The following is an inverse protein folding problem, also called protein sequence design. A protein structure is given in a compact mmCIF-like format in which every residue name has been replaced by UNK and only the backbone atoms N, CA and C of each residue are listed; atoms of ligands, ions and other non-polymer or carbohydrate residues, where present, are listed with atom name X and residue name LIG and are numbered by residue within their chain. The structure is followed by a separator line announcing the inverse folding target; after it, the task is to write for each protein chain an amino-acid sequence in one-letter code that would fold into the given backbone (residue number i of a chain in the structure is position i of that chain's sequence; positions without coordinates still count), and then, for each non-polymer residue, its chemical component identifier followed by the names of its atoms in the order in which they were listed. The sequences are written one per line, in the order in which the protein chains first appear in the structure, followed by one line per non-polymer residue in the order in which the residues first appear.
data_IF_809234727992
#
_entry.id   IF_809234727992
#
_cell.length_a   1.000
_cell.length_b   1.000
_cell.length_c   1.000
_cell.angle_alpha   90.00
_cell.angle_beta   90.00
_cell.angle_gamma   90.00
#
_symmetry.space_group_name_H-M   'P 1'
#
loop_
_entity.id
_entity.type
_entity.pdbx_description
1 polymer ?
#
# COMPACT_ATOMS: atom_id res chain seq x y z
N UNK A 1 17.94 -12.37 13.85
CA UNK A 1 19.75 -11.88 13.51
C UNK A 1 19.33 -10.68 12.21
N UNK A 2 20.42 -10.14 12.46
CA UNK A 2 20.14 -8.52 11.43
C UNK A 2 21.21 -9.09 9.87
N UNK A 3 20.22 -8.91 8.34
CA UNK A 3 21.13 -9.47 7.44
C UNK A 3 20.86 -8.56 6.24
N UNK A 4 21.94 -7.29 6.03
CA UNK A 4 21.01 -6.45 4.92
C UNK A 4 19.79 -5.84 5.03
N UNK A 5 19.50 -4.86 6.48
CA UNK A 5 18.39 -4.47 6.26
C UNK A 5 17.04 -5.45 6.81
N UNK A 6 17.76 -6.81 6.72
CA UNK A 6 16.20 -7.56 7.17
C UNK A 6 16.52 -8.68 8.67
N UNK A 7 15.33 -8.64 9.43
CA UNK A 7 15.70 -9.38 10.60
C UNK A 7 15.13 -10.78 10.34
N UNK A 8 15.98 -11.66 10.86
CA UNK A 8 15.75 -13.20 10.54
C UNK A 8 15.36 -13.48 11.65
N UNK A 9 13.70 -13.77 11.69
CA UNK A 9 12.84 -14.53 12.77
C UNK A 9 13.15 -16.22 12.72
N UNK A 10 12.10 -16.75 13.60
CA UNK A 10 12.26 -17.89 13.59
C UNK A 10 11.43 -18.54 12.25
N UNK A 11 11.65 -19.86 12.30
CA UNK A 11 10.42 -20.59 11.35
C UNK A 11 10.44 -20.02 9.71
N UNK A 12 11.53 -19.96 9.11
CA UNK A 12 11.88 -19.24 7.83
C UNK A 12 11.02 -17.25 7.69
N UNK A 13 11.08 -17.06 8.93
CA UNK A 13 9.83 -15.32 8.47
C UNK A 13 11.22 -14.41 8.46
N UNK A 14 11.19 -13.48 7.49
CA UNK A 14 12.03 -12.47 6.83
C UNK A 14 11.39 -11.17 7.50
N UNK A 15 11.57 -10.25 8.24
CA UNK A 15 11.22 -8.98 8.84
C UNK A 15 11.79 -7.50 8.07
N UNK A 16 11.23 -6.43 7.55
CA UNK A 16 11.83 -5.42 7.11
C UNK A 16 12.62 -4.58 8.65
N UNK A 17 13.89 -4.50 8.85
CA UNK A 17 14.47 -3.82 9.66
C UNK A 17 14.77 -2.72 9.58
N UNK A 18 15.34 -2.44 8.35
CA UNK A 18 16.09 -0.89 7.90
C UNK A 18 15.28 -0.41 6.67
N UNK A 19 15.73 0.47 6.39
CA UNK A 19 15.41 1.34 4.61
C UNK A 19 15.24 2.83 5.09
N UNK A 20 14.60 3.09 3.88
CA UNK A 20 14.34 4.81 4.07
C UNK A 20 13.35 5.34 4.94
N UNK A 21 12.24 4.32 5.81
CA UNK A 21 11.81 4.76 7.33
C UNK A 21 12.51 3.99 8.52
N UNK A 22 13.14 3.56 8.59
CA UNK A 22 13.87 2.90 10.13
C UNK A 22 12.93 2.03 10.66
N UNK A 23 12.47 0.89 9.94
CA UNK A 23 11.24 0.36 10.44
C UNK A 23 11.76 -0.22 12.21
N UNK A 24 13.14 -0.42 12.17
CA UNK A 24 13.67 -1.00 13.34
C UNK A 24 13.76 0.12 14.57
N UNK A 25 13.64 1.45 14.28
CA UNK A 25 13.66 2.58 15.32
C UNK A 25 12.08 2.76 15.54
N UNK A 26 11.14 2.56 14.74
CA UNK A 26 9.73 2.98 14.81
C UNK A 26 9.50 1.79 16.03
N UNK A 27 9.93 0.34 16.00
CA UNK A 27 9.82 -0.72 16.86
C UNK A 27 10.73 -0.91 18.57
N UNK A 28 11.71 -0.13 18.59
CA UNK A 28 12.70 -0.17 19.62
C UNK A 28 12.93 1.48 19.97
N UNK A 29 12.53 2.84 20.20
CA UNK A 29 12.89 3.68 20.36
C UNK A 29 11.62 4.48 20.45
N UNK A 30 10.68 4.61 21.41
CA UNK A 30 9.49 5.07 21.19
C UNK A 30 9.73 6.88 21.32
N UNK A 31 10.42 7.36 21.23
CA UNK A 31 11.38 8.79 21.04
C UNK A 31 11.06 8.89 19.62
N UNK A 32 11.69 7.92 18.76
CA UNK A 32 11.90 7.70 17.25
C UNK A 32 10.68 8.23 16.80
N UNK A 33 8.80 8.19 17.07
CA UNK A 33 7.93 8.78 16.39
C UNK A 33 7.77 9.86 17.29
N UNK A 34 8.21 11.52 17.11
CA UNK A 34 7.81 12.31 17.93
C UNK A 34 6.18 13.00 18.18
N UNK A 35 6.38 13.32 19.24
CA UNK A 35 4.94 13.93 19.56
C UNK A 35 4.37 14.96 18.34
N UNK A 36 5.34 15.82 17.71
CA UNK A 36 5.03 16.49 16.74
C UNK A 36 5.07 16.00 15.76
N UNK A 37 5.18 14.70 15.20
CA UNK A 37 5.03 13.74 14.22
C UNK A 37 3.07 13.01 14.13
N UNK A 38 3.35 12.60 15.67
CA UNK A 38 1.68 12.40 15.71
C UNK A 38 0.86 12.87 15.71
N UNK A 39 0.91 14.29 16.72
CA UNK A 39 0.01 15.70 16.29
C UNK A 39 0.14 15.70 14.72
N UNK A 40 0.71 16.19 13.74
CA UNK A 40 0.83 16.87 12.53
C UNK A 40 -0.45 15.30 12.08
N UNK A 41 -0.16 14.48 12.07
CA UNK A 41 -0.66 13.06 11.45
C UNK A 41 -2.51 12.90 12.12
N UNK A 42 -2.60 13.41 13.20
CA UNK A 42 -3.41 13.43 14.07
C UNK A 42 -4.42 14.58 13.34
N UNK A 43 -4.04 15.86 13.51
CA UNK A 43 -4.47 16.99 12.46
C UNK A 43 -5.07 16.81 10.87
N UNK A 44 -3.55 16.01 10.29
CA UNK A 44 -4.06 15.87 9.04
C UNK A 44 -4.90 14.75 8.71
N UNK A 45 -5.45 14.28 9.17
CA UNK A 45 -6.89 13.19 8.92
C UNK A 45 -7.94 13.66 9.45
N UNK A 46 -7.90 14.53 10.51
CA UNK A 46 -9.14 15.26 11.16
C UNK A 46 -9.50 16.34 9.76
N UNK A 47 -8.34 17.12 9.43
CA UNK A 47 -8.24 17.70 8.05
C UNK A 47 -9.01 17.37 6.54
N UNK A 48 -8.73 15.86 6.52
CA UNK A 48 -8.92 14.85 5.20
C UNK A 48 -10.35 14.52 5.73
N UNK A 49 -11.10 14.24 6.96
CA UNK A 49 -12.28 13.88 6.75
C UNK A 49 -12.98 15.06 7.06
N UNK A 50 -12.51 16.28 7.46
CA UNK A 50 -13.66 17.52 7.01
C UNK A 50 -13.90 17.91 5.86
N UNK A 51 -12.72 17.79 5.26
CA UNK A 51 -12.64 18.65 3.88
C UNK A 51 -13.24 17.42 2.45
N UNK A 52 -13.49 16.38 2.85
CA UNK A 52 -14.56 15.09 1.81
C UNK A 52 -15.65 15.82 3.16
N UNK A 53 -16.01 15.42 3.94
CA UNK A 53 -17.49 15.69 4.49
C UNK A 53 -17.78 16.81 3.85
N UNK A 54 -17.42 17.93 3.83
CA UNK A 54 -18.02 19.23 2.89
C UNK A 54 -17.80 18.90 1.62
N UNK A 55 -17.88 18.07 1.02
CA UNK A 55 -17.84 17.57 -0.42
C UNK A 55 -19.14 16.31 -0.38
N UNK A 56 -19.43 15.93 0.92
CA UNK A 56 -20.21 15.04 0.95
C UNK A 56 -19.56 13.35 0.67
N UNK A 57 -18.68 13.38 0.99
CA UNK A 57 -17.41 12.05 0.23
C UNK A 57 -17.35 11.77 1.60
N UNK A 58 -17.29 10.51 1.49
CA UNK A 58 -17.24 9.29 2.85
C UNK A 58 -15.49 9.20 2.60
N UNK A 59 -15.34 9.01 3.75
CA UNK A 59 -13.41 9.04 4.05
C UNK A 59 -12.95 8.09 4.96
N UNK A 60 -12.33 7.12 4.95
CA UNK A 60 -11.47 5.94 5.59
C UNK A 60 -10.32 6.22 4.99
N UNK A 61 -9.47 6.09 6.40
CA UNK A 61 -7.91 5.85 6.75
C UNK A 61 -7.48 4.39 7.09
N UNK A 62 -6.86 3.62 6.09
CA UNK A 62 -6.41 2.36 6.60
C UNK A 62 -4.91 2.70 6.78
N UNK A 63 -4.85 1.91 8.14
CA UNK A 63 -3.08 1.61 8.57
C UNK A 63 -3.09 0.13 7.95
N UNK A 64 -2.41 -0.35 7.12
CA UNK A 64 -1.75 -1.51 6.79
C UNK A 64 -1.00 -2.08 7.99
N UNK A 65 -1.50 -2.90 9.00
CA UNK A 65 -0.12 -3.13 10.07
C UNK A 65 1.32 -3.87 9.61
N UNK A 66 2.42 -3.70 10.02
CA UNK A 66 3.62 -4.13 9.91
C UNK A 66 3.45 -5.78 10.27
N UNK A 67 4.23 -6.62 9.23
CA UNK A 67 4.07 -7.77 9.47
C UNK A 67 5.12 -7.97 10.66
N UNK A 68 5.90 -6.81 11.74
CA UNK A 68 5.99 -7.01 13.21
C UNK A 68 5.05 -7.18 13.82
N UNK A 69 3.91 -6.61 13.45
CA UNK A 69 2.81 -6.40 14.56
C UNK A 69 1.64 -7.25 14.46
N UNK A 70 1.96 -7.98 13.46
CA UNK A 70 0.97 -9.15 13.44
C UNK A 70 1.72 -10.60 13.84
N UNK A 71 2.79 -10.78 13.50
CA UNK A 71 3.95 -12.12 13.66
C UNK A 71 4.77 -12.04 14.76
N UNK A 72 4.61 -11.36 15.71
CA UNK A 72 5.35 -10.99 16.91
C UNK A 72 6.13 -12.67 17.14
N UNK A 73 5.08 -13.29 17.33
CA UNK A 73 5.51 -14.57 18.02
C UNK A 73 6.91 -15.67 16.77
N UNK A 74 7.29 -14.93 16.22
CA UNK A 74 8.30 -15.44 14.96
C UNK A 74 9.69 -14.05 15.51
N UNK A 75 9.49 -13.28 16.34
CA UNK A 75 10.30 -11.98 16.64
C UNK A 75 11.18 -12.51 18.02
N UNK A 76 12.69 -12.17 18.12
CA UNK A 76 13.08 -12.77 19.11
C UNK A 76 12.85 -11.15 20.50
N UNK A 77 13.72 -10.63 20.90
CA UNK A 77 13.28 -9.68 22.59
C UNK A 77 14.15 -8.15 21.84
N UNK A 78 14.51 -8.50 20.33
CA UNK A 78 15.33 -7.25 19.84
C UNK A 78 14.50 -6.18 19.33
N UNK A 79 12.46 -6.61 19.78
CA UNK A 79 11.98 -5.38 19.24
C UNK A 79 10.73 -5.21 20.86
N UNK A 80 10.97 -4.26 22.07
CA UNK A 80 10.24 -4.48 22.75
C UNK A 80 9.17 -3.43 22.94
N UNK A 81 8.71 -2.38 21.57
CA UNK A 81 7.68 -2.32 21.30
C UNK A 81 6.90 -2.56 20.56
N UNK A 82 6.46 -3.41 20.28
CA UNK A 82 5.76 -5.11 19.53
C UNK A 82 4.40 -4.61 19.56
N UNK A 83 3.94 -3.84 21.24
CA UNK A 83 2.82 -3.57 21.52
C UNK A 83 2.36 -2.73 21.28
N UNK A 84 3.06 -2.13 21.00
CA UNK A 84 2.72 -0.14 20.60
C UNK A 84 2.89 -0.10 19.36
N UNK A 85 1.97 -0.53 18.44
CA UNK A 85 2.68 0.20 16.32
C UNK A 85 2.66 1.16 16.71
N UNK A 86 3.27 2.12 15.65
CA UNK A 86 3.23 2.97 15.15
C UNK A 86 1.82 3.62 14.49
N UNK A 87 1.24 2.93 14.07
CA UNK A 87 -0.56 3.42 14.12
C UNK A 87 -1.22 3.61 15.40
N UNK A 88 -0.91 2.94 16.55
CA UNK A 88 -1.62 2.73 17.46
C UNK A 88 -1.28 3.42 18.22
N UNK A 89 0.42 4.48 18.61
CA UNK A 89 0.78 5.80 19.04
C UNK A 89 -0.05 7.00 18.05
N UNK A 90 -0.71 6.56 16.72
CA UNK A 90 -1.01 7.90 16.07
C UNK A 90 -3.16 8.26 17.04
N UNK A 91 -3.16 6.66 17.06
CA UNK A 91 -4.76 6.65 17.50
C UNK A 91 -4.97 7.90 18.71
N UNK A 92 -5.86 8.53 18.48
CA UNK A 92 -7.12 9.04 19.44
C UNK A 92 -8.15 8.78 19.29
N UNK A 93 -9.25 8.98 20.78
CA UNK A 93 -10.51 9.12 20.14
C UNK A 93 -11.30 9.72 18.81
N UNK A 94 -10.67 10.81 18.65
CA UNK A 94 -11.43 11.74 17.73
C UNK A 94 -10.81 11.06 15.91
N UNK A 95 -10.28 10.16 16.08
CA UNK A 95 -10.52 9.53 14.98
C UNK A 95 -11.37 8.13 14.45
N UNK A 96 -11.99 8.24 15.67
CA UNK A 96 -13.26 6.79 15.69
C UNK A 96 -14.09 7.40 14.95
N UNK A 97 -14.03 5.91 14.24
CA UNK A 97 -15.39 5.89 12.77
C UNK A 97 -14.67 6.06 10.99
N UNK A 98 -13.40 7.26 11.17
CA UNK A 98 -13.00 7.26 10.19
C UNK A 98 -11.41 6.75 9.85
N UNK A 99 -10.86 6.16 10.98
CA UNK A 99 -9.38 5.06 10.92
C UNK A 99 -9.70 3.75 11.49
N UNK A 100 -9.34 3.41 10.56
CA UNK A 100 -9.35 1.73 10.41
C UNK A 100 -8.29 1.26 11.02
N UNK A 101 -8.04 0.39 12.28
CA UNK A 101 -7.19 -0.34 12.86
C UNK A 101 -7.54 -1.66 12.36
N UNK A 102 -6.51 -2.64 11.41
CA UNK A 102 -6.70 -3.99 10.98
C UNK A 102 -5.96 -4.66 12.31
N UNK A 103 -5.26 -4.64 12.72
CA UNK A 103 -4.45 -5.56 13.72
C UNK A 103 -5.37 -6.82 14.50
N UNK A 104 -6.49 -5.53 15.04
CA UNK A 104 -7.24 -6.93 16.11
C UNK A 104 -7.24 -8.39 14.95
N UNK A 105 -8.00 -7.88 13.96
CA UNK A 105 -8.48 -8.63 12.40
C UNK A 105 -7.89 -9.67 11.98
N UNK A 106 -6.74 -8.82 11.77
CA UNK A 106 -5.32 -9.87 11.69
C UNK A 106 -4.97 -10.78 12.72
N UNK A 107 -4.61 -10.22 13.94
CA UNK A 107 -4.21 -10.89 14.55
C UNK A 107 -5.26 -12.30 15.20
N UNK A 108 -6.57 -12.37 14.94
CA UNK A 108 -8.04 -13.17 14.48
C UNK A 108 -7.29 -14.34 13.67
N UNK A 109 -7.23 -13.56 12.54
CA UNK A 109 -7.47 -14.26 11.02
C UNK A 109 -6.00 -15.36 11.05
N UNK A 110 -4.90 -14.51 11.45
CA UNK A 110 -3.16 -15.40 11.43
C UNK A 110 -3.53 -16.75 12.42
N UNK A 111 -4.50 -17.30 13.08
CA UNK A 111 -4.54 -17.82 13.74
C UNK A 111 -5.42 -19.27 12.80
N UNK A 112 -5.49 -19.21 11.12
CA UNK A 112 -6.12 -19.92 10.34
C UNK A 112 -5.57 -19.83 9.34
N UNK A 113 -4.82 -19.13 8.65
CA UNK A 113 -4.01 -18.77 7.32
C UNK A 113 -2.81 -17.59 7.50
N UNK A 114 -2.11 -17.89 6.92
CA UNK A 114 -0.81 -16.99 6.62
C UNK A 114 -1.52 -15.45 5.81
N UNK A 115 -1.06 -14.59 6.51
CA UNK A 115 -1.47 -13.56 6.28
C UNK A 115 -0.62 -12.46 5.16
N UNK A 116 0.87 -12.64 5.68
CA UNK A 116 2.04 -12.11 4.90
C UNK A 116 3.04 -13.31 4.54
N UNK A 117 3.44 -12.89 3.26
CA UNK A 117 4.61 -13.59 2.68
C UNK A 117 5.85 -14.12 4.10
N UNK A 118 6.60 -15.08 3.94
CA UNK A 118 7.51 -15.24 5.16
C UNK A 118 8.70 -14.35 4.74
N UNK A 119 9.11 -14.29 3.47
CA UNK A 119 10.33 -13.88 2.41
C UNK A 119 9.80 -12.34 1.84
N UNK A 120 8.56 -11.76 1.79
CA UNK A 120 8.57 -10.88 1.53
C UNK A 120 7.50 -9.58 2.65
N UNK A 121 7.38 -8.26 2.24
CA UNK A 121 7.04 -7.24 3.27
C UNK A 121 5.30 -7.40 2.85
N UNK A 122 4.72 -7.57 1.95
CA UNK A 122 3.20 -7.40 1.80
C UNK A 122 2.50 -8.77 2.16
N UNK A 123 1.53 -8.32 2.18
CA UNK A 123 0.62 -9.38 2.76
C UNK A 123 0.15 -10.21 1.49
N UNK A 124 -0.04 -11.45 1.94
CA UNK A 124 -0.86 -12.47 0.77
C UNK A 124 -2.05 -11.82 0.51
N UNK A 125 -2.65 -13.15 -0.60
CA UNK A 125 -4.52 -12.96 -0.60
C UNK A 125 -5.19 -12.78 0.01
N UNK A 126 -4.89 -13.77 1.54
CA UNK A 126 -5.82 -13.76 2.51
C UNK A 126 -5.68 -12.89 3.37
N UNK A 127 -4.50 -12.33 3.13
CA UNK A 127 -4.21 -10.72 3.97
C UNK A 127 -5.11 -9.54 3.85
N UNK A 128 -5.06 -9.39 2.42
CA UNK A 128 -5.55 -8.54 1.39
C UNK A 128 -6.69 -8.62 1.65
N UNK A 129 -7.31 -9.91 1.67
CA UNK A 129 -8.88 -10.05 1.47
C UNK A 129 -9.54 -9.97 2.89
N UNK A 130 -8.80 -10.57 3.84
CA UNK A 130 -9.28 -10.21 5.36
C UNK A 130 -9.22 -8.63 6.18
N UNK A 131 -8.20 -7.76 5.14
CA UNK A 131 -8.07 -5.75 4.88
C UNK A 131 -9.57 -5.26 4.38
N UNK A 132 -9.90 -6.17 3.17
CA UNK A 132 -10.69 -6.00 1.88
C UNK A 132 -12.28 -6.38 3.00
N UNK A 133 -12.43 -7.21 3.63
CA UNK A 133 -13.59 -7.46 4.77
C UNK A 133 -14.08 -6.62 5.87
N UNK A 134 -12.85 -5.93 6.19
CA UNK A 134 -13.36 -4.72 7.92
C UNK A 134 -13.26 -3.55 6.65
N UNK A 135 -12.41 -3.07 5.69
CA UNK A 135 -12.71 -1.98 4.93
C UNK A 135 -14.56 -2.38 3.98
N UNK A 136 -14.47 -2.65 3.73
CA UNK A 136 -16.33 -2.98 3.44
C UNK A 136 -17.10 -2.64 4.85
N UNK A 137 -16.98 -3.72 5.75
CA UNK A 137 -17.93 -3.83 6.88
C UNK A 137 -17.71 -2.09 7.22
N UNK A 138 -16.40 -1.21 7.11
CA UNK A 138 -16.44 0.12 8.16
C UNK A 138 -17.25 1.31 7.15
N UNK A 139 -17.72 0.84 5.64
CA UNK A 139 -17.88 1.49 4.66
C UNK A 139 -19.62 1.26 4.62
N UNK A 140 -19.73 -0.07 5.01
CA UNK A 140 -21.11 -0.43 4.91
C UNK A 140 -21.66 -0.82 3.86
N UNK A 141 -20.57 -1.54 3.45
CA UNK A 141 -20.50 -2.14 1.87
C UNK A 141 -21.26 -3.29 1.94
N UNK A 142 -21.49 -4.54 1.21
CA UNK A 142 -21.81 -5.70 1.13
C UNK A 142 -20.77 -6.33 0.54
N UNK A 143 -19.70 -7.36 0.76
CA UNK A 143 -18.36 -7.49 0.05
C UNK A 143 -19.08 -9.02 -0.48
N UNK A 144 -18.19 -8.77 -1.51
CA UNK A 144 -18.26 -10.29 -2.66
C UNK A 144 -17.83 -11.55 -1.71
N UNK A 145 -18.45 -12.28 -1.45
CA UNK A 145 -17.65 -13.20 -0.47
C UNK A 145 -17.58 -14.36 -1.36
N UNK A 146 -17.84 -14.81 -2.33
CA UNK A 146 -16.70 -15.37 -3.57
C UNK A 146 -15.78 -14.90 -3.67
N UNK A 147 -15.45 -14.39 -3.33
CA UNK A 147 -13.83 -13.77 -3.40
C UNK A 147 -12.86 -14.67 -3.35
N UNK A 148 -12.80 -14.86 -2.14
CA UNK A 148 -12.28 -16.45 -1.23
C UNK A 148 -12.58 -17.60 -1.94
N UNK A 149 -12.96 -17.48 -2.68
CA UNK A 149 -12.81 -19.20 -3.16
C UNK A 149 -12.15 -18.77 -4.56
N UNK A 150 -11.73 -17.73 -5.10
CA UNK A 150 -10.84 -17.98 -6.14
C UNK A 150 -9.67 -18.69 -6.57
N UNK A 151 -9.12 -19.17 -8.03
CA UNK A 151 -8.14 -19.92 -7.77
C UNK A 151 -7.03 -19.82 -7.66
N UNK A 152 -6.21 -19.60 -6.79
CA UNK A 152 -4.82 -19.14 -6.58
C UNK A 152 -3.46 -19.88 -7.44
N UNK A 153 -3.19 -18.88 -8.06
CA UNK A 153 -1.92 -19.07 -8.97
C UNK A 153 -0.93 -18.99 -8.20
N UNK A 154 -0.21 -20.71 -8.23
CA UNK A 154 1.05 -20.43 -7.17
C UNK A 154 3.22 -20.71 -8.55
N UNK A 155 3.54 -19.86 -7.60
CA UNK A 155 4.70 -19.34 -8.53
C UNK A 155 5.52 -19.48 -7.54
N UNK A 156 7.02 -20.39 -7.87
CA UNK A 156 8.63 -20.53 -6.74
C UNK A 156 9.22 -18.78 -7.10
N UNK A 157 9.36 -18.01 -6.33
CA UNK A 157 9.66 -16.39 -7.10
C UNK A 157 10.70 -15.96 -5.45
N UNK A 158 11.98 -15.22 -5.92
CA UNK A 158 12.66 -14.75 -5.09
C UNK A 158 11.99 -13.46 -4.46
N UNK A 159 11.45 -12.82 -3.14
CA UNK A 159 10.80 -11.75 -2.29
C UNK A 159 11.37 -10.46 -2.25
N UNK A 160 10.85 -9.65 -1.72
CA UNK A 160 11.61 -8.14 -1.38
C UNK A 160 12.72 -8.65 -0.69
N UNK A 161 12.17 -9.52 0.51
CA UNK A 161 13.29 -9.39 1.72
C UNK A 161 14.16 -10.64 1.58
N UNK A 162 13.40 -11.87 0.90
CA UNK A 162 14.06 -13.36 0.18
C UNK A 162 15.31 -12.72 -0.61
N UNK A 163 15.09 -11.83 -1.19
CA UNK A 163 16.82 -11.28 -2.62
C UNK A 163 17.19 -10.24 -1.97
N UNK A 164 16.99 -10.09 -0.40
CA UNK A 164 18.46 -9.35 0.60
C UNK A 164 19.15 -10.32 1.10
N UNK A 165 19.06 -11.50 1.18
CA UNK A 165 19.99 -12.79 1.76
C UNK A 165 20.52 -13.21 1.37
N UNK A 166 22.02 -13.87 1.96
CA UNK A 166 22.92 -14.62 0.83
C UNK A 166 23.34 -16.18 1.47
N UNK A 167 22.91 -17.17 0.81
CA UNK A 167 22.35 -16.74 -0.47
C UNK A 167 21.08 -16.49 -0.83
N UNK A 168 20.20 -16.31 -2.04
CA UNK A 168 18.71 -15.30 -1.87
C UNK A 168 17.93 -16.39 -1.44
N UNK A 169 16.71 -16.16 -0.92
CA UNK A 169 15.43 -17.13 -0.57
C UNK A 169 14.24 -17.24 -1.22
N UNK A 170 13.94 -18.22 -1.59
CA UNK A 170 12.45 -18.41 -2.26
C UNK A 170 11.12 -18.63 -1.66
N UNK A 171 10.47 -18.15 -2.04
CA UNK A 171 9.00 -18.66 -1.62
C UNK A 171 8.22 -19.02 -2.35
N UNK A 172 6.96 -19.95 -2.23
CA UNK A 172 5.77 -20.49 -3.21
C UNK A 172 4.66 -19.22 -3.00
N UNK A 173 5.19 -18.67 -3.87
CA UNK A 173 4.23 -17.03 -4.51
C UNK A 173 3.01 -17.27 -4.63
N UNK A 174 1.50 -17.10 -3.98
CA UNK A 174 0.56 -17.44 -4.94
C UNK A 174 -0.60 -15.95 -5.03
N UNK A 175 -1.16 -16.18 -6.10
CA UNK A 175 -2.05 -15.05 -6.28
C UNK A 175 -3.39 -15.22 -7.01
N UNK A 176 -4.55 -14.66 -6.17
CA UNK A 176 -5.75 -14.91 -6.87
C UNK A 176 -6.06 -13.83 -8.46
N UNK A 177 -6.56 -14.40 -9.64
CA UNK A 177 -7.22 -13.96 -10.90
C UNK A 177 -8.54 -12.94 -10.20
N UNK A 178 -8.41 -11.85 -10.31
CA UNK A 178 -9.38 -10.66 -10.20
C UNK A 178 -9.79 -10.22 -11.74
N UNK A 179 -10.57 -9.62 -11.75
CA UNK A 179 -11.12 -8.86 -12.43
C UNK A 179 -12.53 -9.63 -13.30
N UNK A 180 -13.05 -10.50 -12.95
CA UNK A 180 -14.04 -11.59 -13.62
C UNK A 180 -15.66 -10.41 -13.66
N UNK A 181 -15.47 -9.46 -12.70
CA UNK A 181 -16.83 -8.30 -13.01
C UNK A 181 -16.39 -6.94 -13.59
N UNK A 182 -15.16 -7.05 -12.78
CA UNK A 182 -14.43 -5.67 -13.51
C UNK A 182 -13.53 -5.51 -14.54
N UNK A 183 -13.46 -4.72 -15.16
CA UNK A 183 -12.22 -4.17 -16.15
C UNK A 183 -11.67 -3.04 -16.23
N UNK A 184 -10.74 -2.81 -16.24
CA UNK A 184 -9.57 -1.65 -16.09
C UNK A 184 -10.02 -0.93 -17.37
N UNK A 185 -11.10 0.33 -16.95
CA UNK A 185 -11.04 1.54 -18.01
C UNK A 185 -10.08 2.41 -17.85
N UNK A 186 -9.46 3.02 -17.52
CA UNK A 186 -8.15 3.60 -17.31
C UNK A 186 -7.26 3.16 -17.04
N UNK A 187 -6.05 4.54 -17.77
CA UNK A 187 -4.46 4.13 -16.88
C UNK A 187 -4.12 5.13 -17.31
N UNK A 188 -3.49 6.08 -16.32
CA UNK A 188 -2.65 7.37 -16.57
C UNK A 188 -1.39 6.97 -17.13
N UNK A 189 -0.95 8.07 -18.00
CA UNK A 189 0.51 8.33 -18.50
C UNK A 189 1.75 7.26 -18.10
N UNK A 190 1.59 7.52 -16.95
CA UNK A 190 3.12 6.95 -15.77
C UNK A 190 2.77 5.42 -15.99
N UNK A 191 1.58 5.16 -15.78
CA UNK A 191 1.04 3.48 -16.22
C UNK A 191 1.96 3.13 -17.65
N UNK A 192 1.34 4.06 -18.19
CA UNK A 192 1.55 3.29 -19.87
C UNK A 192 3.35 3.53 -20.09
N UNK A 193 3.59 4.69 -19.84
CA UNK A 193 4.97 5.12 -19.55
C UNK A 193 5.86 3.43 -18.77
N UNK A 194 5.60 3.28 -18.14
CA UNK A 194 6.26 1.70 -17.13
C UNK A 194 5.78 0.38 -17.96
N UNK A 195 4.54 0.40 -18.83
CA UNK A 195 4.42 -0.54 -19.21
C UNK A 195 5.52 -0.56 -20.79
N UNK A 196 5.91 0.39 -21.68
CA UNK A 196 6.60 0.04 -22.75
C UNK A 196 7.90 0.08 -22.08
N UNK A 197 8.27 0.58 -20.71
CA UNK A 197 9.90 0.08 -20.11
C UNK A 197 10.24 -1.48 -19.79
N UNK A 198 8.75 -2.33 -20.19
CA UNK A 198 8.58 -4.27 -20.11
C UNK A 198 8.91 -4.29 -17.97
N UNK A 199 8.33 -2.49 -17.32
CA UNK A 199 8.56 -3.07 -15.72
C UNK A 199 9.93 -3.09 -15.25
N UNK A 200 10.83 -2.36 -16.40
CA UNK A 200 12.54 -2.02 -15.84
C UNK A 200 12.31 -1.04 -14.80
N UNK A 201 11.58 -1.23 -13.34
CA UNK A 201 11.56 -0.62 -12.32
C UNK A 201 12.48 0.71 -11.84
N UNK A 202 12.40 1.68 -12.32
CA UNK A 202 13.72 2.75 -11.51
C UNK A 202 12.87 2.98 -9.94
N UNK A 203 13.57 3.40 -9.27
CA UNK A 203 13.64 3.79 -7.83
C UNK A 203 12.55 4.73 -7.90
N UNK A 204 11.35 4.23 -7.26
CA UNK A 204 10.00 6.02 -6.98
C UNK A 204 9.33 5.94 -8.35
N UNK A 205 9.07 5.53 -9.35
CA UNK A 205 8.50 5.90 -10.40
C UNK A 205 7.06 5.12 -10.38
N UNK A 206 6.64 4.09 -9.14
CA UNK A 206 5.77 3.96 -8.98
C UNK A 206 4.18 5.09 -8.37
N UNK A 207 5.07 6.06 -7.85
CA UNK A 207 4.58 7.42 -7.36
C UNK A 207 3.74 8.24 -8.32
N UNK A 208 2.21 8.09 -8.03
CA UNK A 208 1.55 8.92 -9.48
C UNK A 208 1.29 8.12 -10.21
N UNK A 209 1.71 6.78 -10.27
CA UNK A 209 0.68 5.89 -10.97
C UNK A 209 -0.82 5.61 -10.90
N UNK A 210 -1.36 5.90 -11.72
CA UNK A 210 -2.83 5.55 -11.47
C UNK A 210 -3.61 4.70 -12.64
N UNK A 211 -4.97 3.78 -11.64
CA UNK A 211 -5.53 2.76 -12.54
C UNK A 211 -7.22 3.09 -11.87
N UNK A 212 -7.91 2.79 -13.54
CA UNK A 212 -9.16 3.00 -12.88
C UNK A 212 -9.88 1.55 -13.58
N UNK A 213 -10.98 1.17 -12.71
CA UNK A 213 -11.82 -0.06 -12.64
C UNK A 213 -13.41 0.31 -13.38
N UNK A 214 -14.24 -0.01 -13.87
CA UNK A 214 -15.09 -0.34 -13.73
C UNK A 214 -15.67 -1.99 -13.93
N UNK A 215 -17.28 -1.77 -12.69
CA UNK A 215 -17.52 -2.83 -12.47
C UNK A 215 -19.15 -2.72 -12.77
N UNK A 216 -19.90 -2.94 -13.54
CA UNK A 216 -21.49 -2.62 -14.35
C UNK A 216 -22.44 -3.64 -13.56
N UNK A 217 -22.00 -4.85 -13.27
CA UNK A 217 -22.23 -5.62 -11.94
C UNK A 217 -21.78 -5.98 -10.35
N UNK A 218 -21.45 -4.36 -10.28
CA UNK A 218 -21.09 -4.63 -8.78
C UNK A 218 -21.82 -4.52 -7.49
N UNK A 219 -21.82 -5.29 -6.63
CA UNK A 219 -22.59 -4.96 -5.39
C UNK A 219 -23.12 -3.55 -4.89
N UNK A 220 -22.25 -2.51 -5.27
CA UNK A 220 -22.26 -1.37 -4.50
C UNK A 220 -22.21 -0.46 -5.41
N UNK A 221 -23.11 0.62 -5.70
CA UNK A 221 -23.18 1.47 -7.03
C UNK A 221 -22.16 2.75 -6.39
N UNK A 222 -21.71 2.74 -5.52
CA UNK A 222 -20.80 3.77 -5.10
C UNK A 222 -19.32 3.55 -6.06
N UNK A 223 -18.71 4.82 -6.14
CA UNK A 223 -17.45 5.51 -7.01
C UNK A 223 -16.50 5.61 -5.80
N UNK A 224 -15.21 4.36 -6.02
CA UNK A 224 -14.11 4.74 -4.78
C UNK A 224 -13.04 5.20 -5.56
N UNK A 225 -12.21 6.75 -4.78
CA UNK A 225 -10.74 6.87 -4.92
C UNK A 225 -10.02 6.59 -4.09
N UNK A 226 -9.07 5.32 -4.44
CA UNK A 226 -8.10 4.33 -3.43
C UNK A 226 -6.71 5.36 -3.44
N UNK A 227 -6.14 6.22 -2.35
CA UNK A 227 -4.93 6.47 -2.79
C UNK A 227 -4.09 5.94 -1.42
N UNK A 228 -2.90 4.91 -1.98
CA UNK A 228 -2.60 4.10 -1.38
C UNK A 228 -1.11 3.79 -2.03
N UNK A 229 -0.22 2.67 -1.27
CA UNK A 229 0.72 2.34 -1.87
C UNK A 229 0.83 0.84 -2.17
N UNK A 230 2.16 -0.14 -2.10
CA UNK A 230 2.17 -1.50 -2.44
C UNK A 230 1.29 -2.71 -2.36
N UNK A 231 0.38 -2.14 -0.89
CA UNK A 231 -0.13 -3.14 -0.65
C UNK A 231 -2.07 -3.12 -1.32
N UNK A 232 -2.10 -2.00 -2.13
CA UNK A 232 -2.98 -1.66 -3.46
C UNK A 232 -2.69 -1.80 -4.49
N UNK A 233 -1.56 -1.44 -4.67
CA UNK A 233 -0.58 -2.05 -6.62
C UNK A 233 -1.83 -1.43 -7.89
N UNK A 234 -0.79 -1.09 -8.85
CA UNK A 234 -1.44 -0.59 -9.80
C UNK A 234 -1.79 -1.92 -10.90
N UNK A 235 -1.28 -2.92 -10.47
CA UNK A 235 -1.38 -3.95 -11.21
C UNK A 235 -3.11 -4.85 -10.52
N UNK A 236 -3.79 -5.79 -11.21
CA UNK A 236 -5.31 -5.79 -10.52
C UNK A 236 -5.36 -7.37 -9.84
N UNK A 237 -4.67 -6.94 -8.87
CA UNK A 237 -4.32 -7.62 -7.64
C UNK A 237 -4.28 -6.96 -5.81
N UNK A 238 -4.18 -7.62 -5.48
CA UNK A 238 -4.73 -7.00 -3.64
C UNK A 238 -5.90 -5.80 -3.82
N UNK A 239 -5.81 -5.22 -2.92
CA UNK A 239 -6.73 -4.28 -2.57
C UNK A 239 -6.97 -3.72 -3.59
N UNK A 240 -6.86 -3.61 -4.23
CA UNK A 240 -7.25 -2.08 -5.66
C UNK A 240 -8.34 -3.43 -6.40
N UNK A 241 -7.81 -4.49 -6.70
CA UNK A 241 -8.27 -6.16 -7.55
C UNK A 241 -9.49 -6.10 -6.73
N UNK A 242 -9.86 -6.15 -5.24
CA UNK A 242 -10.72 -6.91 -4.33
C UNK A 242 -12.06 -5.80 -4.16
N UNK A 243 -11.62 -4.50 -4.29
CA UNK A 243 -11.97 -3.34 -3.89
C UNK A 243 -13.01 -2.68 -5.82
N UNK A 244 -12.68 -3.63 -6.73
CA UNK A 244 -12.89 -3.22 -7.99
C UNK A 244 -13.70 -4.03 -8.46
N UNK A 245 -14.20 -5.22 -7.67
CA UNK A 245 -14.91 -6.81 -8.15
C UNK A 245 -16.20 -6.26 -7.01
N UNK A 246 -16.14 -5.22 -6.34
CA UNK A 246 -17.20 -5.08 -5.23
C UNK A 246 -17.86 -3.98 -5.70
N UNK A 247 -17.18 -2.54 -6.09
CA UNK A 247 -17.85 -1.22 -6.04
C UNK A 247 -17.89 -0.84 -7.66
N UNK A 248 -18.67 0.03 -8.14
CA UNK A 248 -19.29 0.25 -9.06
C UNK A 248 -17.87 1.00 -10.57
N UNK A 249 -17.22 1.64 -9.70
CA UNK A 249 -16.03 2.24 -9.98
C UNK A 249 -15.10 2.40 -8.97
N UNK A 250 -13.84 2.04 -8.95
CA UNK A 250 -12.41 2.10 -8.32
C UNK A 250 -11.55 2.67 -8.99
N UNK A 251 -10.89 4.09 -8.63
CA UNK A 251 -9.30 4.63 -9.12
C UNK A 251 -8.67 4.61 -7.92
N UNK A 252 -7.32 3.55 -8.19
CA UNK A 252 -6.48 3.62 -7.66
C UNK A 252 -5.79 4.94 -8.31
N UNK A 253 -4.45 5.40 -6.95
CA UNK A 253 -3.81 6.53 -7.09
C UNK A 253 -2.42 5.93 -6.39
N UNK A 254 -1.27 5.55 -6.50
CA UNK A 254 -0.09 5.18 -5.85
C UNK A 254 0.42 6.82 -5.44
N UNK A 255 -0.58 7.03 -3.85
CA UNK A 255 0.28 8.37 -3.39
C UNK A 255 -0.29 8.37 -1.89
N UNK A 256 0.22 8.89 -0.83
CA UNK A 256 0.32 9.15 0.44
C UNK A 256 -0.66 10.17 0.56
N UNK A 257 -0.74 11.39 -0.53
CA UNK A 257 -1.71 12.73 -0.48
C UNK A 257 -2.81 12.63 -1.30
N UNK A 258 -3.49 13.25 -0.68
CA UNK A 258 -4.78 13.11 -1.48
C UNK A 258 -5.26 14.80 -2.85
N UNK A 259 -5.34 14.31 -3.83
CA UNK A 259 -5.93 14.77 -4.64
C UNK A 259 -7.18 15.32 -4.79
N UNK A 260 -7.44 16.31 -4.33
CA UNK A 260 -8.83 16.73 -4.26
C UNK A 260 -9.64 17.17 -5.58
N UNK A 261 -8.78 17.81 -6.26
CA UNK A 261 -9.47 18.15 -7.58
C UNK A 261 -9.50 16.41 -8.24
N UNK A 262 -9.10 16.19 -8.47
CA UNK A 262 -9.13 14.23 -9.07
C UNK A 262 -10.41 13.90 -7.71
N UNK A 263 -10.70 14.07 -7.04
CA UNK A 263 -11.71 13.58 -6.05
C UNK A 263 -13.15 14.14 -6.66
N UNK A 264 -13.27 15.63 -6.88
CA UNK A 264 -14.21 16.00 -7.55
C UNK A 264 -14.45 15.80 -9.14
N UNK A 265 -13.58 15.73 -9.79
CA UNK A 265 -13.62 15.27 -11.09
C UNK A 265 -13.59 13.98 -11.06
N UNK A 266 -13.51 12.58 -10.70
CA UNK A 266 -14.03 11.48 -10.50
C UNK A 266 -14.87 11.10 -9.56
N UNK A 267 -16.24 12.69 -9.38
CA UNK A 267 -17.10 12.40 -8.49
C UNK A 267 -17.39 11.44 -7.66
N UNK A 268 -16.44 11.44 -6.73
CA UNK A 268 -16.03 10.23 -5.99
C UNK A 268 -17.04 9.58 -4.42
N UNK A 269 -17.87 9.22 -4.17
CA UNK A 269 -18.56 8.95 -3.35
C UNK A 269 -18.00 8.40 -2.04
N UNK A 270 -17.00 7.47 -2.52
CA UNK A 270 -15.87 7.44 -1.21
C UNK A 270 -14.22 7.98 -1.56
N UNK A 271 -13.53 8.25 -0.55
CA UNK A 271 -12.01 8.24 -0.69
C UNK A 271 -11.65 7.20 0.73
N UNK A 272 -10.89 6.40 0.35
CA UNK A 272 -9.63 6.05 1.04
C UNK A 272 -8.57 6.70 0.48
N UNK A 273 -7.73 6.44 1.85
CA UNK A 273 -6.44 6.67 2.16
C UNK A 273 -6.07 5.17 2.23
N UNK A 274 -5.00 4.72 1.77
CA UNK A 274 -4.39 3.73 2.38
C UNK A 274 -2.51 3.76 2.96
N UNK A 275 -2.09 3.19 4.28
CA UNK A 275 -0.65 3.21 4.02
C UNK A 275 -0.30 2.31 5.05
N UNK A 276 0.90 1.57 4.69
CA UNK A 276 1.69 0.79 5.89
C UNK A 276 2.20 1.82 7.15
N UNK A 277 1.85 1.15 8.17
CA UNK A 277 2.74 1.83 9.31
C UNK A 277 3.83 2.36 9.48
N UNK A 278 4.67 1.67 8.83
CA UNK A 278 5.84 1.75 8.90
C UNK A 278 6.41 3.57 7.89
N UNK A 279 5.49 4.37 7.24
CA UNK A 279 5.21 5.34 6.69
C UNK A 279 5.11 6.59 7.45
N UNK A 280 4.32 6.19 9.08
CA UNK A 280 4.02 7.16 9.72
C UNK A 280 5.53 8.26 9.96
N UNK A 281 6.62 8.36 9.51
CA UNK A 281 7.64 8.86 10.02
C UNK A 281 7.09 10.74 9.44
N UNK A 282 6.94 10.85 8.29
CA UNK A 282 5.97 11.81 7.93
C UNK A 282 4.75 11.91 7.31
N UNK A 283 3.86 12.85 7.91
CA UNK A 283 2.20 13.32 7.71
C UNK A 283 2.70 13.68 5.62
N UNK A 284 1.28 13.41 4.83
CA UNK A 284 1.72 14.13 3.52
C UNK A 284 1.03 15.68 3.92
N UNK A 285 1.51 16.07 2.89
CA UNK A 285 0.77 17.45 2.85
C UNK A 285 -0.60 17.69 1.85
N UNK A 286 -0.75 16.51 1.33
CA UNK A 286 -1.84 17.14 0.44
C UNK A 286 -2.15 18.30 -0.23
N UNK A 287 -0.86 18.67 -1.04
CA UNK A 287 -0.65 19.45 -1.99
C UNK A 287 -0.36 18.88 -3.16
N UNK A 288 -0.53 17.71 -3.77
CA UNK A 288 -0.74 17.00 -4.70
C UNK A 288 -1.39 17.29 -5.74
N UNK A 289 -0.87 17.98 -7.02
CA UNK A 289 -1.47 17.54 -8.37
C UNK A 289 -0.92 16.45 -8.65
N UNK A 290 -1.80 15.48 -8.96
CA UNK A 290 -1.35 14.14 -9.80
C UNK A 290 -1.22 14.21 -11.30
N UNK A 291 -1.41 15.16 -12.01
CA UNK A 291 -1.24 15.50 -13.40
C UNK A 291 0.36 16.04 -13.61
N UNK A 292 0.97 16.95 -12.45
CA UNK A 292 1.69 17.74 -12.59
C UNK A 292 2.91 16.40 -12.18
N UNK A 293 2.70 15.82 -11.24
CA UNK A 293 3.37 15.21 -10.65
C UNK A 293 4.12 13.96 -11.72
N UNK A 294 3.15 13.75 -12.14
CA UNK A 294 3.30 12.43 -13.17
C UNK A 294 4.16 13.17 -14.23
N UNK A 295 3.94 14.39 -14.95
CA UNK A 295 4.37 14.67 -16.03
C UNK A 295 5.96 15.02 -15.55
N UNK A 296 6.20 16.21 -14.75
CA UNK A 296 7.63 16.22 -13.63
C UNK A 296 8.25 14.93 -13.62
N UNK A 297 8.12 13.74 -13.33
CA UNK A 297 9.11 12.78 -13.15
C UNK A 297 9.01 12.01 -14.26
N UNK A 298 8.67 12.00 -15.31
CA UNK A 298 8.27 11.36 -17.01
C UNK A 298 9.82 12.27 -17.63
N UNK A 299 9.38 13.69 -17.60
CA UNK A 299 10.51 14.55 -18.08
C UNK A 299 11.35 14.59 -17.17
N UNK A 300 11.72 14.24 -16.24
CA UNK A 300 12.97 13.79 -14.69
C UNK A 300 13.87 12.73 -15.38
N UNK A 301 12.87 11.35 -15.46
CA UNK A 301 13.47 10.38 -16.11
C UNK A 301 13.95 10.64 -17.86
N UNK A 302 13.26 11.09 -18.60
CA UNK A 302 13.97 11.34 -19.99
C UNK A 302 15.02 11.91 -19.95
N UNK A 303 15.19 12.79 -19.23
CA UNK A 303 16.57 13.63 -19.38
C UNK A 303 17.15 13.22 -18.32
N UNK A 304 17.77 12.04 -17.31
CA UNK A 304 18.54 11.45 -16.85
C UNK A 304 19.21 10.04 -17.96
N UNK A 305 18.37 9.37 -18.51
CA UNK A 305 18.56 9.01 -19.66
C UNK A 305 19.43 9.26 -20.98
N UNK A 306 18.68 10.39 -21.49
CA UNK A 306 19.39 11.39 -22.49
C UNK A 306 21.03 11.72 -22.11
N UNK A 307 21.28 12.20 -20.56
CA UNK A 307 22.42 12.58 -20.35
C UNK A 307 23.33 11.39 -20.30
N UNK A 308 22.88 10.17 -19.87
CA UNK A 308 23.53 8.93 -19.77
C UNK A 308 24.33 8.33 -21.17
N UNK A 309 22.90 8.51 -21.97
CA UNK A 309 23.64 7.56 -23.43
C UNK A 309 24.75 8.99 -24.14
N UNK A 310 24.68 10.36 -23.68
CA UNK A 310 25.55 11.31 -24.24
C UNK A 310 26.82 10.75 -23.71
N UNK A 311 26.93 10.76 -22.54
CA UNK A 311 28.10 10.14 -22.03
C UNK A 311 28.56 8.83 -22.33
N UNK A 312 27.82 7.89 -22.70
CA UNK A 312 28.65 6.80 -23.24
C UNK A 312 29.10 7.17 -24.59
N UNK A 313 28.43 7.87 -25.31
CA UNK A 313 29.36 8.36 -26.68
C UNK A 313 30.01 8.88 -26.79
N UNK A 314 31.03 9.80 -25.58
CA UNK A 314 32.01 10.46 -25.57
C UNK A 314 32.93 8.91 -24.83
N UNK A 315 33.13 7.87 -24.95
CA UNK A 315 34.15 7.41 -24.63
C UNK A 315 34.57 6.21 -25.98
N UNK A 316 33.72 6.38 -27.11
CA UNK A 316 34.44 5.63 -28.19
C UNK A 316 34.89 6.24 -29.45
N UNK A 317 35.58 7.18 -28.90
CA UNK A 317 36.43 8.26 -30.02
C UNK A 317 38.15 8.02 -29.04
N UNK A 318 38.63 7.35 -29.40
CA UNK A 318 39.39 6.78 -29.10
C UNK A 318 40.84 5.33 -29.88
#
# INVERSE_FOLDING_TARGET
MFENGVYVGSDGWLFLADGSNDVRKLYTELSFLSQDTIHGWRQRLIARQERLLERQVKYLHVWVPEKLSIYRDHIGPDFPLLQHSPADRIWCNELSGFVLNLIPAFAEEKQRQQLYWKTDTHWTFAGAYRAYLEICKALGASPDLMLRTRPIHHIELTLDLGSKLNPPVKELWGSAQLLNKSRIVFKNEMVRFLELLNGRLQANMHTGTSIGYDNPASLDNRRVLLFGDSYSEYRPHLLSGLLAETFRAVQFVWSASIDYELVDRFKADIVISEMAERFVTRAPADDMDLTKLVHDRIVSFLNKECAMSKTKFSWNVG
#
